data_IF_658861621419
#
_entry.id   IF_658861621419
#
_cell.length_a   1.000
_cell.length_b   1.000
_cell.length_c   1.000
_cell.angle_alpha   90.00
_cell.angle_beta   90.00
_cell.angle_gamma   90.00
#
_symmetry.space_group_name_H-M   'P 1'
#
loop_
_entity.id
_entity.type
_entity.pdbx_description
1 polymer ?
#
# COMPACT_ATOMS: atom_id res chain seq x y z
N UNK A 1 4.39 -4.88 -14.18
CA UNK A 1 5.24 -3.70 -13.43
C UNK A 1 5.81 -3.32 -12.78
N UNK A 2 7.04 -2.74 -12.60
CA UNK A 2 7.92 -2.28 -11.73
C UNK A 2 7.71 -0.98 -10.93
N UNK A 3 8.02 -0.58 -10.14
CA UNK A 3 7.93 0.84 -9.22
C UNK A 3 8.27 2.08 -9.94
N UNK A 4 7.13 2.81 -10.76
CA UNK A 4 7.70 4.11 -11.75
C UNK A 4 8.24 4.90 -10.83
N UNK A 5 9.44 5.35 -11.31
CA UNK A 5 10.60 6.55 -10.65
C UNK A 5 11.25 5.72 -9.26
N UNK A 6 11.38 4.61 -9.34
CA UNK A 6 12.52 3.77 -8.21
C UNK A 6 14.04 4.49 -9.15
N UNK A 7 14.14 4.87 -9.08
CA UNK A 7 15.60 5.60 -9.53
C UNK A 7 16.48 6.67 -8.77
N UNK A 8 17.26 7.10 -8.54
CA UNK A 8 18.00 8.03 -7.57
C UNK A 8 17.71 9.40 -8.57
N UNK A 9 16.83 9.87 -9.42
CA UNK A 9 16.99 10.84 -10.06
C UNK A 9 15.44 11.38 -9.37
N UNK A 10 14.60 10.55 -9.40
CA UNK A 10 13.08 10.52 -9.24
C UNK A 10 12.71 10.61 -8.24
N UNK A 11 13.17 9.72 -6.84
CA UNK A 11 12.42 9.67 -5.71
C UNK A 11 14.39 9.62 -4.40
N UNK A 12 14.02 10.65 -3.65
CA UNK A 12 14.63 10.79 -2.36
C UNK A 12 15.21 9.53 -1.32
N UNK A 13 14.35 8.70 -2.03
CA UNK A 13 14.74 7.15 -0.86
C UNK A 13 14.28 6.09 -1.58
N UNK A 14 14.82 5.74 -3.41
CA UNK A 14 14.28 4.75 -3.83
C UNK A 14 14.89 3.51 -3.63
N UNK A 15 16.17 3.66 -2.86
CA UNK A 15 16.76 1.87 -2.18
C UNK A 15 15.11 1.69 -1.50
N UNK A 16 14.19 2.51 -0.57
CA UNK A 16 13.49 1.48 -0.27
C UNK A 16 12.33 1.51 -0.24
N UNK A 17 12.41 0.83 -2.10
CA UNK A 17 10.75 1.24 -2.37
C UNK A 17 10.90 -0.85 -2.47
N UNK A 18 10.03 -1.37 -2.20
CA UNK A 18 9.39 -2.96 -2.31
C UNK A 18 8.26 -2.96 -2.92
N UNK A 19 8.10 -3.62 -3.77
CA UNK A 19 7.43 -3.81 -4.66
C UNK A 19 5.97 -5.18 -4.15
N UNK A 20 6.98 -6.42 -3.87
CA UNK A 20 6.61 -7.42 -3.31
C UNK A 20 5.89 -7.08 -2.14
N UNK A 21 6.48 -6.19 -0.79
CA UNK A 21 5.17 -6.15 0.09
C UNK A 21 4.17 -5.32 -0.14
N UNK A 22 4.57 -4.22 -1.05
CA UNK A 22 3.36 -3.26 -1.52
C UNK A 22 2.31 -4.55 -2.22
N UNK A 23 2.54 -5.26 -3.27
CA UNK A 23 1.26 -5.83 -3.23
C UNK A 23 0.75 -6.81 -2.64
N UNK A 24 1.46 -7.28 -1.31
CA UNK A 24 1.10 -8.20 -0.43
C UNK A 24 0.51 -7.13 0.76
N UNK A 25 0.63 -5.95 0.72
CA UNK A 25 -0.30 -5.11 1.12
C UNK A 25 -1.70 -4.84 0.78
N UNK A 26 -1.61 -4.42 -0.07
CA UNK A 26 -2.90 -4.15 -1.43
C UNK A 26 -3.79 -5.28 -1.21
N UNK A 27 -2.62 -6.80 -0.98
CA UNK A 27 -4.17 -7.84 -1.55
C UNK A 27 -4.69 -8.15 0.12
N UNK A 28 -3.63 -8.30 0.95
CA UNK A 28 -4.51 -7.55 2.46
C UNK A 28 -5.60 -7.24 2.81
N UNK A 29 -5.36 -6.11 2.24
CA UNK A 29 -6.54 -4.77 2.69
C UNK A 29 -7.77 -4.83 1.80
N UNK A 30 -7.22 -5.16 0.77
CA UNK A 30 -8.59 -5.44 -0.23
C UNK A 30 -9.16 -7.03 0.11
N UNK A 31 -8.68 -7.61 0.38
CA UNK A 31 -9.65 -8.92 1.01
C UNK A 31 -9.86 -8.56 2.41
N UNK A 32 -9.05 -8.40 3.31
CA UNK A 32 -9.43 -8.05 4.83
C UNK A 32 -10.77 -6.95 4.98
N UNK A 33 -10.43 -5.95 4.41
CA UNK A 33 -11.42 -5.08 4.37
C UNK A 33 -11.93 -3.90 3.69
N UNK A 34 -11.76 -4.24 2.01
CA UNK A 34 -12.61 -3.75 0.75
C UNK A 34 -13.78 -4.72 0.95
N UNK A 35 -13.44 -6.00 0.88
CA UNK A 35 -14.30 -6.75 0.32
C UNK A 35 -14.89 -7.43 1.85
N UNK A 36 -14.32 -7.11 3.06
CA UNK A 36 -15.16 -7.34 4.21
C UNK A 36 -15.18 -6.12 5.39
N UNK A 37 -15.49 -5.54 4.52
CA UNK A 37 -15.69 -3.70 5.47
C UNK A 37 -16.44 -3.68 6.89
N UNK A 38 -16.03 -3.26 8.05
CA UNK A 38 -16.79 -3.43 9.18
C UNK A 38 -17.23 -2.04 9.64
N UNK A 39 -17.77 -2.09 10.76
CA UNK A 39 -18.10 -0.38 11.48
C UNK A 39 -17.77 0.59 11.58
N UNK A 40 -16.29 -0.26 12.44
CA UNK A 40 -14.94 0.07 12.89
C UNK A 40 -13.87 0.96 11.47
N UNK A 41 -13.90 0.80 10.53
CA UNK A 41 -13.46 0.76 9.34
C UNK A 41 -13.96 2.23 8.99
N UNK A 42 -15.76 2.60 9.43
CA UNK A 42 -15.99 3.71 9.24
C UNK A 42 -16.04 4.56 10.18
N UNK A 43 -15.70 4.93 11.50
CA UNK A 43 -15.81 5.78 12.30
C UNK A 43 -14.20 6.30 12.62
N UNK A 44 -14.02 7.11 12.19
CA UNK A 44 -12.91 7.58 12.60
C UNK A 44 -12.72 8.55 14.08
N UNK A 45 -11.84 8.43 15.20
CA UNK A 45 -11.88 9.24 16.10
C UNK A 45 -12.23 10.61 16.09
N UNK A 46 -12.51 11.88 17.08
CA UNK A 46 -12.94 12.80 17.12
C UNK A 46 -11.63 13.48 17.56
#
# INVERSE_FOLDING_TARGET
GDVPGADAKSCGNYQDMNLNMAKYEAAKFYNEVLLNIKEENLNYPQ
#
